data_IF_820428604010
#
_entry.id   IF_820428604010
#
_cell.length_a   1.000
_cell.length_b   1.000
_cell.length_c   1.000
_cell.angle_alpha   90.00
_cell.angle_beta   90.00
_cell.angle_gamma   90.00
#
_symmetry.space_group_name_H-M   'P 1'
#
loop_
_entity.id
_entity.type
_entity.pdbx_description
1 polymer ?
#
# COMPACT_ATOMS: atom_id res chain seq x y z
N UNK A 1 -7.52 10.79 18.35
CA UNK A 1 -6.91 11.82 17.73
C UNK A 1 -6.87 12.41 16.42
N UNK A 2 -7.16 13.50 16.21
CA UNK A 2 -7.37 13.43 14.71
C UNK A 2 -5.72 13.75 14.10
N UNK A 3 -6.01 12.80 13.66
CA UNK A 3 -4.40 11.84 12.97
C UNK A 3 -4.33 13.03 11.37
N UNK A 4 -3.09 13.94 12.19
CA UNK A 4 -2.64 15.15 11.26
C UNK A 4 -1.61 14.27 10.45
N UNK A 5 -1.54 14.19 9.35
CA UNK A 5 -0.70 13.86 8.26
C UNK A 5 -0.02 14.70 8.27
N UNK A 6 1.55 14.62 8.00
CA UNK A 6 2.90 15.48 7.46
C UNK A 6 2.40 16.00 6.13
N UNK A 7 3.32 17.34 5.94
CA UNK A 7 2.56 18.23 4.70
C UNK A 7 2.90 17.04 3.30
N UNK A 8 4.09 16.25 3.32
CA UNK A 8 4.18 15.47 2.32
C UNK A 8 3.63 13.91 2.06
N UNK A 9 2.85 13.47 3.38
CA UNK A 9 1.89 12.61 3.26
C UNK A 9 0.60 13.08 2.56
N UNK A 10 0.00 14.23 3.16
CA UNK A 10 -0.83 15.18 2.30
C UNK A 10 -0.82 15.18 1.25
N UNK A 11 0.43 15.89 0.46
CA UNK A 11 0.79 15.80 -1.06
C UNK A 11 0.68 14.46 -1.71
N UNK A 12 1.28 13.40 -1.32
CA UNK A 12 1.28 11.97 -1.30
C UNK A 12 -0.09 11.51 -1.74
N UNK A 13 -1.05 11.85 -0.58
CA UNK A 13 -2.58 11.26 -1.05
C UNK A 13 -3.21 12.09 -1.74
N UNK A 14 -3.09 13.41 -2.08
CA UNK A 14 -3.46 14.10 -3.01
C UNK A 14 -3.27 13.67 -4.25
N UNK A 15 -1.74 13.36 -4.39
CA UNK A 15 -1.47 13.41 -6.10
C UNK A 15 -2.05 11.77 -5.95
N UNK A 16 -2.09 10.64 -5.30
CA UNK A 16 -2.64 9.42 -5.58
C UNK A 16 -4.21 9.50 -5.95
N UNK A 17 -4.92 10.02 -5.23
CA UNK A 17 -6.32 10.44 -6.15
C UNK A 17 -6.39 11.15 -7.45
N UNK A 18 -5.87 11.68 -7.48
CA UNK A 18 -5.69 12.74 -8.76
C UNK A 18 -5.33 11.72 -9.85
N UNK A 19 -3.98 10.85 -9.71
CA UNK A 19 -3.66 9.96 -10.83
C UNK A 19 -4.48 8.58 -10.66
N UNK A 20 -5.85 8.04 -9.84
CA UNK A 20 -6.21 7.79 -9.97
C UNK A 20 -7.67 8.24 -10.47
N UNK A 21 -7.49 9.39 -10.73
CA UNK A 21 -8.43 9.67 -12.11
C UNK A 21 -8.26 8.79 -13.79
N UNK A 22 -6.94 9.03 -13.74
CA UNK A 22 -6.28 8.47 -15.09
C UNK A 22 -5.99 7.33 -15.19
N UNK A 23 -5.46 6.29 -13.92
CA UNK A 23 -4.83 5.27 -13.40
C UNK A 23 -5.40 4.41 -12.73
N UNK A 24 -6.13 2.85 -13.11
CA UNK A 24 -6.81 2.42 -11.97
C UNK A 24 -5.80 1.50 -10.78
N UNK A 25 -4.45 1.36 -11.63
CA UNK A 25 -3.39 0.57 -10.55
C UNK A 25 -2.26 1.80 -10.62
N UNK A 26 -2.18 2.66 -9.24
CA UNK A 26 -0.99 3.18 -9.25
C UNK A 26 -0.03 2.85 -8.15
N UNK A 27 1.67 3.25 -8.02
CA UNK A 27 2.26 2.65 -7.28
C UNK A 27 2.52 3.66 -6.80
N UNK A 28 2.96 3.91 -5.61
CA UNK A 28 3.24 4.82 -4.50
C UNK A 28 4.42 4.55 -3.63
N UNK A 29 5.90 4.92 -3.77
CA UNK A 29 7.20 4.63 -3.18
C UNK A 29 7.64 5.83 -2.42
N UNK A 30 7.49 5.35 -0.65
CA UNK A 30 8.04 5.68 0.43
C UNK A 30 8.99 4.80 1.01
N UNK A 31 10.14 5.64 1.61
CA UNK A 31 11.42 5.55 1.89
C UNK A 31 10.71 4.59 3.31
N UNK A 32 11.21 3.69 4.03
CA UNK A 32 11.29 3.26 5.24
C UNK A 32 11.18 4.11 6.53
N UNK A 33 10.45 4.22 7.40
CA UNK A 33 10.09 5.67 8.90
C UNK A 33 9.60 6.45 7.97
N UNK A 34 9.32 7.00 6.58
CA UNK A 34 8.69 8.12 6.13
C UNK A 34 7.01 8.12 6.82
N UNK A 35 6.60 6.60 7.40
CA UNK A 35 4.94 6.77 7.83
C UNK A 35 4.36 6.42 6.82
N UNK A 36 4.29 5.24 6.05
CA UNK A 36 4.10 4.77 5.02
C UNK A 36 2.55 4.47 5.23
N UNK A 37 2.47 3.49 6.33
CA UNK A 37 1.45 2.83 7.42
C UNK A 37 0.07 4.26 7.58
N UNK A 38 0.71 4.80 8.36
CA UNK A 38 -0.30 5.98 8.37
C UNK A 38 -0.87 6.93 7.32
N UNK A 39 -0.24 6.72 5.60
CA UNK A 39 -0.48 7.28 4.94
C UNK A 39 -1.74 6.40 3.98
N UNK A 40 -1.24 5.06 4.28
CA UNK A 40 -2.07 3.91 3.81
C UNK A 40 -3.69 3.70 4.51
N UNK A 41 -3.63 3.93 5.80
CA UNK A 41 -4.95 4.49 6.76
C UNK A 41 -5.63 5.31 6.35
N UNK A 42 -4.72 6.74 6.28
CA UNK A 42 -5.77 7.94 5.73
C UNK A 42 -6.52 7.52 4.16
N UNK A 43 -5.49 7.18 3.58
CA UNK A 43 -6.27 6.65 1.84
C UNK A 43 -6.80 5.84 1.76
N UNK A 44 -7.25 4.93 3.09
CA UNK A 44 -8.15 3.62 3.25
C UNK A 44 -9.48 4.49 3.83
N UNK A 45 -9.29 5.39 4.90
CA UNK A 45 -10.33 6.09 5.46
C UNK A 45 -10.53 6.84 4.63
N UNK A 46 -10.24 7.87 3.59
CA UNK A 46 -10.89 8.69 2.58
C UNK A 46 -11.70 8.49 1.44
N UNK A 47 -10.73 6.77 1.06
CA UNK A 47 -11.74 6.11 -0.08
C UNK A 47 -13.29 5.63 0.94
N UNK A 48 -13.41 4.96 2.07
CA UNK A 48 -14.06 5.04 2.79
C UNK A 48 -15.26 5.83 3.48
N UNK A 49 -15.12 6.87 2.57
CA UNK A 49 -16.02 8.13 2.86
C UNK A 49 -17.71 7.92 2.19
N UNK A 50 -16.94 7.65 0.62
CA UNK A 50 -18.26 6.84 -0.06
C UNK A 50 -18.75 6.07 0.12
N UNK A 51 -20.40 5.66 -0.21
CA UNK A 51 -21.31 5.13 0.67
C UNK A 51 -21.01 3.71 -0.09
N UNK A 52 -20.91 2.46 0.92
CA UNK A 52 -20.82 1.22 0.23
C UNK A 52 -19.03 0.90 -0.21
N UNK A 53 -18.30 1.42 -0.04
CA UNK A 53 -17.21 1.12 -0.70
C UNK A 53 -16.51 0.17 0.43
N UNK A 54 -15.51 -0.92 0.16
CA UNK A 54 -14.81 -2.27 0.53
C UNK A 54 -13.41 -1.82 -0.41
N UNK A 55 -12.91 -2.17 1.07
CA UNK A 55 -11.31 -2.12 1.21
C UNK A 55 -10.37 -3.46 1.42
N UNK A 56 -9.87 -4.06 0.26
CA UNK A 56 -9.28 -5.02 1.14
C UNK A 56 -7.53 -4.85 1.02
N UNK A 57 -6.69 -4.80 2.27
CA UNK A 57 -5.57 -4.87 2.50
C UNK A 57 -4.62 -6.09 1.98
N UNK A 58 -3.98 -6.36 1.39
CA UNK A 58 -2.64 -7.39 0.98
C UNK A 58 -1.43 -7.31 1.62
N UNK A 59 -1.29 -8.14 2.20
CA UNK A 59 0.40 -8.50 2.32
C UNK A 59 0.91 -9.86 2.34
N UNK A 60 2.03 -10.02 2.19
CA UNK A 60 2.77 -10.84 1.69
C UNK A 60 3.40 -11.91 3.20
N UNK A 61 2.99 -11.21 4.25
CA UNK A 61 3.86 -11.63 5.44
C UNK A 61 2.41 -11.60 6.69
N UNK A 62 2.43 -12.47 7.15
CA UNK A 62 1.44 -12.61 8.24
C UNK A 62 1.92 -11.52 9.36
N UNK A 63 2.73 -11.57 10.05
CA UNK A 63 3.56 -10.35 10.76
C UNK A 63 2.65 -8.84 10.22
N UNK A 64 2.65 -8.56 8.99
CA UNK A 64 2.47 -7.43 8.48
C UNK A 64 0.78 -7.19 8.67
N UNK A 65 0.08 -8.34 8.34
CA UNK A 65 -0.78 -8.34 8.34
C UNK A 65 -1.81 -7.66 10.10
N UNK A 66 -1.04 -8.64 11.06
CA UNK A 66 -1.65 -7.95 12.07
C UNK A 66 -0.87 -6.81 12.56
N UNK A 67 0.16 -5.89 12.34
CA UNK A 67 0.54 -5.00 12.07
C UNK A 67 -0.18 -3.98 11.39
N UNK A 68 -1.06 -4.12 10.39
CA UNK A 68 -1.78 -3.71 9.20
C UNK A 68 -3.02 -3.36 9.82
N UNK A 69 -3.68 -4.85 10.24
CA UNK A 69 -5.01 -4.93 11.45
C UNK A 69 -4.98 -3.80 12.47
N UNK A 70 -3.52 -3.71 13.13
CA UNK A 70 -3.85 -3.14 14.56
C UNK A 70 -4.04 -1.33 13.94
N UNK A 71 -3.37 -1.07 13.24
CA UNK A 71 -3.10 0.25 12.62
C UNK A 71 -4.41 0.85 12.02
N UNK A 72 -5.02 -0.08 11.35
CA UNK A 72 -6.43 0.07 10.51
C UNK A 72 -7.50 0.31 12.08
N UNK A 73 -7.54 -0.41 13.27
CA UNK A 73 -8.09 -0.40 13.77
C UNK A 73 -8.32 0.73 14.85
N UNK A 74 -7.07 1.05 14.89
CA UNK A 74 -6.49 2.39 15.72
C UNK A 74 -6.82 3.78 15.14
N UNK A 75 -7.05 4.12 13.73
CA UNK A 75 -7.26 4.67 13.02
C UNK A 75 -9.03 4.61 12.88
N UNK A 76 -9.68 4.06 13.81
CA UNK A 76 -11.48 4.03 13.83
C UNK A 76 -12.21 2.75 12.96
N UNK A 77 -11.26 2.19 11.89
CA UNK A 77 -12.00 1.64 10.87
C UNK A 77 -11.80 -0.36 11.61
N UNK A 78 -13.34 -0.02 11.73
CA UNK A 78 -13.76 -1.50 12.42
C UNK A 78 -13.70 -2.59 11.95
N UNK A 79 -13.24 -3.70 12.25
CA UNK A 79 -13.65 -5.25 11.76
C UNK A 79 -15.40 -5.63 11.48
N UNK A 80 -15.66 -4.92 12.27
CA UNK A 80 -17.34 -5.41 12.09
C UNK A 80 -18.31 -4.46 11.39
N UNK A 81 -17.52 -3.94 10.52
CA UNK A 81 -18.03 -3.32 9.24
C UNK A 81 -18.15 -3.98 8.16
N UNK A 82 -17.15 -5.23 8.16
CA UNK A 82 -16.87 -5.70 6.72
C UNK A 82 -15.83 -5.01 6.09
N UNK A 83 -16.19 -3.80 5.90
CA UNK A 83 -15.67 -2.72 5.02
C UNK A 83 -13.95 -3.23 4.81
N UNK A 84 -13.55 -3.04 5.68
CA UNK A 84 -11.86 -3.15 5.23
C UNK A 84 -11.85 -4.78 5.73
N UNK A 85 -10.98 -5.55 4.63
CA UNK A 85 -10.31 -6.86 5.15
C UNK A 85 -8.89 -6.83 5.43
N UNK A 86 -8.45 -7.30 5.87
CA UNK A 86 -7.14 -7.35 5.99
C UNK A 86 -6.49 -9.27 5.46
N UNK A 87 -5.74 -9.20 4.61
CA UNK A 87 -5.74 -11.04 4.57
C UNK A 87 -3.79 -10.96 3.80
N UNK A 88 -3.74 -12.11 4.12
CA UNK A 88 -2.16 -11.98 3.28
C UNK A 88 -2.66 -12.87 1.91
N UNK A 89 -1.72 -12.39 0.89
CA UNK A 89 -1.86 -12.99 -0.20
C UNK A 89 -2.09 -14.41 -0.61
N UNK A 90 -1.39 -15.14 0.13
CA UNK A 90 -1.31 -16.76 0.60
C UNK A 90 -2.79 -17.68 0.63
N UNK A 91 -3.44 -16.64 1.72
CA UNK A 91 -4.65 -17.28 2.35
C UNK A 91 -5.61 -16.62 1.09
N UNK A 92 -5.57 -15.63 0.89
CA UNK A 92 -6.71 -14.70 -0.46
C UNK A 92 -6.66 -15.87 -1.80
N UNK A 93 -5.19 -16.29 -2.27
CA UNK A 93 -5.07 -16.93 -3.22
C UNK A 93 -5.84 -18.45 -2.84
N UNK A 94 -5.72 -18.79 -1.81
CA UNK A 94 -6.13 -20.41 -1.21
C UNK A 94 -8.09 -20.26 -1.50
N UNK A 95 -8.62 -19.18 -0.28
CA UNK A 95 -9.63 -18.80 -0.07
C UNK A 95 -10.80 -17.83 -1.19
N UNK A 96 -10.14 -17.75 -2.05
CA UNK A 96 -10.80 -16.87 -3.26
C UNK A 96 -12.27 -17.55 -3.21
N UNK A 97 -12.47 -19.00 -3.82
CA UNK A 97 -13.71 -19.44 -4.38
C UNK A 97 -14.73 -19.33 -2.98
N UNK A 98 -14.49 -18.60 -1.93
CA UNK A 98 -15.12 -18.72 -0.96
C UNK A 98 -15.51 -17.25 -0.40
N UNK A 99 -15.33 -16.28 -1.01
CA UNK A 99 -15.37 -14.94 -1.32
C UNK A 99 -16.41 -14.52 -2.03
N UNK A 100 -17.39 -14.02 -0.86
CA UNK A 100 -18.78 -13.59 -2.11
C UNK A 100 -18.43 -11.96 -1.92
N UNK A 101 -17.97 -11.24 -1.88
CA UNK A 101 -17.81 -10.01 -2.18
C UNK A 101 -16.72 -9.78 -2.96
N UNK A 102 -16.75 -8.57 -3.79
CA UNK A 102 -15.62 -7.64 -4.40
C UNK A 102 -14.84 -6.69 -3.58
N UNK A 103 -13.95 -6.41 -4.01
CA UNK A 103 -13.08 -5.44 -3.44
C UNK A 103 -13.22 -4.03 -4.08
N UNK A 104 -13.48 -2.80 -4.33
CA UNK A 104 -13.39 -1.74 -4.96
C UNK A 104 -12.14 -1.09 -4.59
N UNK A 105 -11.44 -1.14 -3.93
CA UNK A 105 -9.79 -1.02 -3.63
C UNK A 105 -8.91 -2.10 -3.00
N UNK A 106 -7.78 -2.35 -3.66
CA UNK A 106 -7.01 -3.63 -3.35
C UNK A 106 -5.71 -2.57 -3.25
N UNK A 107 -5.28 -2.41 -1.30
CA UNK A 107 -4.11 -2.30 -1.19
C UNK A 107 -2.89 -3.02 -0.43
N UNK A 108 -1.72 -3.07 -1.22
CA UNK A 108 -0.96 -4.46 -1.51
C UNK A 108 0.48 -3.14 -0.44
N UNK A 109 0.60 -3.46 0.50
CA UNK A 109 1.92 -2.96 1.17
C UNK A 109 2.85 -3.84 0.98
N UNK A 110 4.28 -3.38 1.05
CA UNK A 110 5.48 -4.04 0.10
C UNK A 110 5.45 -4.38 -0.64
N UNK A 111 4.97 -3.74 -2.15
CA UNK A 111 4.43 -4.63 -3.08
C UNK A 111 5.71 -5.03 -4.01
N UNK A 112 6.85 -4.56 -3.34
CA UNK A 112 8.44 -5.15 -3.78
C UNK A 112 8.52 -6.50 -3.98
N UNK A 113 7.76 -7.12 -3.06
CA UNK A 113 7.81 -8.23 -2.37
C UNK A 113 6.80 -9.38 -3.45
N UNK A 114 6.27 -8.54 -4.16
CA UNK A 114 5.40 -9.54 -5.07
C UNK A 114 5.97 -10.42 -6.23
N UNK A 115 5.47 -11.91 -5.54
CA UNK A 115 5.37 -12.76 -6.75
C UNK A 115 4.51 -12.65 -7.82
N UNK A 116 5.33 -12.30 -8.96
CA UNK A 116 4.53 -11.29 -9.77
C UNK A 116 3.46 -12.27 -10.51
N UNK A 117 3.32 -13.74 -10.16
CA UNK A 117 2.26 -14.58 -10.45
C UNK A 117 0.72 -14.45 -9.84
N UNK A 118 1.02 -14.09 -8.69
CA UNK A 118 -0.12 -14.42 -7.47
C UNK A 118 -0.93 -13.38 -7.31
N UNK A 119 0.27 -12.27 -7.64
CA UNK A 119 -0.70 -10.82 -7.66
C UNK A 119 -0.92 -10.25 -9.23
N UNK A 120 -0.63 -11.10 -10.54
CA UNK A 120 -1.34 -10.89 -11.93
C UNK A 120 -2.69 -11.71 -11.83
N UNK A 121 -3.27 -13.29 -11.28
CA UNK A 121 -3.82 -13.49 -10.64
C UNK A 121 -4.89 -12.65 -9.76
N UNK A 122 -4.36 -12.00 -8.79
CA UNK A 122 -5.20 -10.82 -8.34
C UNK A 122 -5.85 -10.06 -9.25
N UNK A 123 -4.88 -9.48 -9.70
CA UNK A 123 -5.87 -7.97 -10.98
C UNK A 123 -6.64 -8.54 -12.04
N UNK A 124 -6.24 -9.68 -12.82
CA UNK A 124 -7.32 -10.44 -13.41
C UNK A 124 -8.44 -11.05 -12.70
N UNK A 125 -8.28 -10.96 -11.65
CA UNK A 125 -9.96 -11.69 -11.00
C UNK A 125 -10.34 -10.26 -10.56
N UNK A 126 -10.37 -9.39 -10.59
CA UNK A 126 -10.23 -8.46 -9.95
C UNK A 126 -10.03 -7.01 -10.79
N UNK A 127 -10.57 -6.75 -12.04
CA UNK A 127 -10.10 -5.76 -13.34
C UNK A 127 -10.62 -4.67 -12.97
N UNK A 128 -12.18 -4.43 -12.22
CA UNK A 128 -12.74 -3.35 -11.36
C UNK A 128 -11.95 -2.41 -10.49
N UNK A 129 -11.59 -3.41 -9.41
CA UNK A 129 -11.26 -2.53 -8.39
C UNK A 129 -9.89 -1.41 -8.47
N UNK A 130 -9.89 -0.48 -7.91
CA UNK A 130 -8.75 0.36 -7.81
C UNK A 130 -7.54 -0.40 -7.21
N UNK A 131 -6.34 0.28 -7.47
CA UNK A 131 -4.98 -0.84 -6.66
C UNK A 131 -4.17 0.30 -6.10
N UNK A 132 -3.80 0.05 -5.46
CA UNK A 132 -2.32 0.56 -4.21
C UNK A 132 -1.58 -0.39 -4.29
N UNK A 133 -0.30 -0.13 -4.76
CA UNK A 133 0.92 -0.84 -4.44
C UNK A 133 1.93 0.51 -3.84
N UNK A 134 2.44 -0.05 -2.00
CA UNK A 134 3.19 1.03 -1.56
C UNK A 134 4.49 -0.19 -1.14
N UNK A 135 5.77 0.46 -1.59
CA UNK A 135 6.95 0.61 -1.19
C UNK A 135 8.24 1.34 -0.90
N UNK A 136 8.95 0.66 -0.10
CA UNK A 136 10.31 1.63 -0.33
C UNK A 136 10.85 1.45 -1.19
N UNK A 137 10.41 0.30 -1.62
CA UNK A 137 12.06 0.10 -3.23
C UNK A 137 11.02 -0.65 -4.59
N UNK A 138 10.83 0.30 -5.75
CA UNK A 138 9.74 -0.17 -6.42
C UNK A 138 10.59 -0.64 -7.73
N UNK A 139 11.31 -1.90 -7.11
CA UNK A 139 12.23 -2.44 -7.84
C UNK A 139 12.06 -4.51 -7.67
N UNK A 140 11.67 -5.00 -8.61
CA UNK A 140 11.48 -6.66 -7.92
C UNK A 140 12.88 -6.83 -8.00
N UNK A 141 13.48 -7.68 -7.10
CA UNK A 141 14.73 -8.91 -6.93
C UNK A 141 15.06 -9.11 -8.44
N UNK A 142 14.38 -9.17 -9.06
CA UNK A 142 15.12 -9.56 -10.74
C UNK A 142 15.42 -8.36 -11.30
N UNK A 143 15.51 -7.19 -10.79
CA UNK A 143 15.65 -5.97 -11.41
C UNK A 143 14.33 -5.55 -12.46
N UNK A 144 13.32 -6.15 -12.61
CA UNK A 144 12.17 -5.98 -13.29
C UNK A 144 11.40 -5.12 -12.80
N UNK A 145 10.79 -3.78 -13.87
CA UNK A 145 9.87 -2.61 -12.86
C UNK A 145 8.67 -3.57 -12.74
N UNK A 146 7.41 -2.61 -12.11
CA UNK A 146 6.35 -3.27 -11.94
C UNK A 146 5.03 -2.76 -13.14
N UNK A 147 5.51 -2.44 -14.33
CA UNK A 147 4.55 -1.87 -15.30
C UNK A 147 3.85 -3.20 -15.93
N UNK A 148 3.81 -4.14 -15.69
CA UNK A 148 3.00 -5.47 -15.49
C UNK A 148 1.82 -5.34 -14.93
N UNK A 149 1.92 -4.59 -13.48
CA UNK A 149 0.75 -4.85 -12.83
C UNK A 149 0.35 -2.86 -12.45
N UNK A 150 1.23 -1.76 -12.57
CA UNK A 150 0.65 -0.39 -11.99
C UNK A 150 1.00 0.43 -13.49
N UNK A 151 0.23 1.46 -13.84
CA UNK A 151 0.08 2.01 -14.81
C UNK A 151 0.74 3.39 -14.63
N UNK A 152 1.18 3.80 -13.47
CA UNK A 152 1.85 4.95 -12.75
C UNK A 152 2.73 4.40 -11.56
N UNK A 153 3.89 5.25 -11.49
CA UNK A 153 4.81 5.36 -10.10
C UNK A 153 5.11 6.95 -9.37
N UNK A 154 4.24 6.81 -8.36
CA UNK A 154 4.35 8.59 -7.32
C UNK A 154 5.91 7.76 -6.69
N UNK A 155 6.39 8.99 -7.27
CA UNK A 155 7.52 9.13 -5.59
C UNK A 155 7.23 9.98 -4.58
N UNK A 156 7.80 9.88 -3.60
CA UNK A 156 7.95 10.86 -2.62
C UNK A 156 9.45 11.40 -2.70
N UNK A 157 10.35 12.19 -1.60
CA UNK A 157 11.60 12.46 -1.21
C UNK A 157 12.15 10.82 -1.42
N UNK A 158 13.23 11.78 -1.86
CA UNK A 158 14.70 10.79 -1.63
C UNK A 158 15.37 10.39 0.01
N UNK A 159 15.72 9.56 0.25
CA UNK A 159 16.26 9.41 1.18
C UNK A 159 16.83 10.56 2.35
N UNK A 160 18.14 11.00 0.78
CA UNK A 160 18.62 12.07 1.38
C UNK A 160 18.30 13.38 1.53
N UNK A 161 16.96 13.50 0.73
CA UNK A 161 16.23 15.09 1.10
C UNK A 161 15.35 14.79 2.11
N UNK A 162 14.84 13.81 2.54
CA UNK A 162 14.27 13.25 3.60
C UNK A 162 15.06 13.61 5.49
N UNK A 163 16.43 13.05 5.08
CA UNK A 163 17.36 13.39 6.26
C UNK A 163 17.89 14.82 5.93
N UNK A 164 17.85 15.39 4.91
CA UNK A 164 18.18 16.81 4.80
C UNK A 164 17.05 18.18 5.59
N UNK A 165 15.51 17.06 5.28
CA UNK A 165 14.66 18.09 6.10
C UNK A 165 14.10 17.59 7.21
N UNK A 166 15.26 16.54 8.01
CA UNK A 166 15.19 16.28 9.53
C UNK A 166 14.00 15.37 9.97
N UNK A 167 13.78 14.66 8.62
CA UNK A 167 12.50 13.46 8.85
C UNK A 167 13.07 11.75 8.96
N UNK A 168 14.52 12.19 8.30
CA UNK A 168 15.38 10.56 8.77
C UNK A 168 16.25 11.07 9.54
N UNK A 169 16.86 9.93 9.92
CA UNK A 169 18.15 10.15 10.89
C UNK A 169 19.23 9.97 9.70
N UNK A 170 20.65 10.74 9.84
CA UNK A 170 21.43 10.77 9.29
C UNK A 170 21.97 8.68 9.90
N UNK A 171 22.53 8.26 8.55
CA UNK A 171 23.29 6.97 8.49
C UNK A 171 24.88 7.23 7.61
N UNK A 172 25.50 6.30 8.68
CA UNK A 172 27.23 6.34 7.92
C UNK A 172 26.99 4.51 6.95
N UNK A 173 27.22 4.18 5.90
CA UNK A 173 27.24 3.36 5.43
C UNK A 173 28.74 2.40 5.18
N UNK A 174 28.85 1.53 6.18
CA UNK A 174 30.27 0.97 5.49
C UNK A 174 30.24 -0.40 5.39
N UNK A 175 31.02 -1.13 4.15
CA UNK A 175 30.85 -2.19 3.94
C UNK A 175 31.77 -2.95 4.04
N UNK A 176 31.76 -4.00 4.68
CA UNK A 176 33.07 -5.15 5.02
C UNK A 176 33.13 -5.98 3.99
N UNK A 177 34.06 -6.07 3.32
CA UNK A 177 34.49 -7.14 2.22
C UNK A 177 34.78 -7.91 3.34
N UNK A 178 34.18 -9.36 3.04
CA UNK A 178 34.94 -10.49 3.82
C UNK A 178 35.71 -11.26 3.16
#
# INVERSE_FOLDING_TARGET
MNDTLRDYQQEMKLRLFKEWELHRSVMVQMPTGTGKTHLLAAIVREFLRGSGSRVWIVAHRRELVEQIEETVSRHGMSKEDGRVRVMSIQWLSRNRKHMDEEPDLIVIDEAHHALAETYRILWENYPEARKLGMTATPCRLNGKGFTDLFDSLITSWTVAEFIGKGWLSSFDYVSIRA
#
